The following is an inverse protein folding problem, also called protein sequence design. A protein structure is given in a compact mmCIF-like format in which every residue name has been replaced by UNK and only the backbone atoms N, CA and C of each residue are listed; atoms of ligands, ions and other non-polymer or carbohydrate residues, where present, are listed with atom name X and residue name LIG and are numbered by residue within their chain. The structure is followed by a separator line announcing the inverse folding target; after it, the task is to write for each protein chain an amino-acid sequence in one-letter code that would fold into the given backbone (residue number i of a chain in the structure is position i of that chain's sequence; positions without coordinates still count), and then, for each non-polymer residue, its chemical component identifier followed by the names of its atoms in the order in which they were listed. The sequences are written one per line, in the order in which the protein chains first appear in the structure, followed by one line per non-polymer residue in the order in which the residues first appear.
data_IF_072302776682
#
_entry.id   IF_072302776682
#
_cell.length_a   1.000
_cell.length_b   1.000
_cell.length_c   1.000
_cell.angle_alpha   90.00
_cell.angle_beta   90.00
_cell.angle_gamma   90.00
#
_symmetry.space_group_name_H-M   'P 1'
#
loop_
_entity.id
_entity.type
_entity.pdbx_description
1 polymer ?
#
# COMPACT_ATOMS: atom_id res chain seq x y z
N UNK A 1 17.91 7.23 -3.17
CA UNK A 1 17.98 8.60 -3.70
C UNK A 1 18.55 9.01 -2.26
N UNK A 2 18.91 8.40 -0.99
CA UNK A 2 19.70 9.24 -0.08
C UNK A 2 21.10 9.25 -0.35
N UNK A 3 21.72 8.10 -1.58
CA UNK A 3 23.15 8.36 -1.21
C UNK A 3 23.51 8.93 -2.68
N UNK A 4 22.63 9.07 -3.48
CA UNK A 4 23.28 9.96 -4.93
C UNK A 4 22.64 11.73 -4.73
N UNK A 5 22.09 11.85 -3.53
CA UNK A 5 22.07 13.59 -3.20
C UNK A 5 23.51 14.06 -2.29
N UNK A 6 24.19 13.00 -1.88
CA UNK A 6 25.54 13.53 -1.35
C UNK A 6 26.70 13.06 -2.00
N UNK A 7 26.37 12.82 -3.47
CA UNK A 7 27.70 13.05 -4.62
C UNK A 7 28.61 11.89 -4.00
N UNK A 8 28.21 10.73 -2.73
CA UNK A 8 28.81 9.41 -2.79
C UNK A 8 28.74 8.46 -3.48
N UNK A 9 27.78 8.12 -4.17
CA UNK A 9 27.31 7.37 -4.92
C UNK A 9 26.82 7.53 -6.64
N UNK A 10 27.59 7.60 -7.97
CA UNK A 10 26.88 8.40 -8.99
C UNK A 10 25.94 7.25 -9.43
N UNK A 11 24.61 7.91 -9.73
CA UNK A 11 23.62 7.03 -10.08
C UNK A 11 23.67 6.36 -11.24
N UNK A 12 24.33 4.87 -11.44
CA UNK A 12 25.04 4.03 -12.09
C UNK A 12 24.22 2.44 -12.13
N UNK A 13 24.64 1.69 -13.52
CA UNK A 13 24.07 0.43 -13.32
C UNK A 13 24.47 -0.24 -12.25
N UNK A 14 25.32 -0.01 -11.35
CA UNK A 14 26.09 -0.79 -10.42
C UNK A 14 25.20 -0.69 -9.18
N UNK A 15 25.20 0.94 -8.72
CA UNK A 15 24.51 1.64 -7.48
C UNK A 15 22.94 0.69 -8.14
N UNK A 16 22.43 0.71 -8.69
CA UNK A 16 20.70 0.30 -9.07
C UNK A 16 21.11 -1.29 -8.77
N UNK A 17 21.76 -2.27 -9.49
CA UNK A 17 22.01 -3.67 -9.28
C UNK A 17 22.37 -3.98 -7.03
N UNK A 18 23.23 -2.94 -6.93
CA UNK A 18 23.65 -2.96 -5.52
C UNK A 18 22.45 -2.99 -4.64
N UNK A 19 21.59 -1.64 -5.12
CA UNK A 19 20.35 -1.64 -4.02
C UNK A 19 19.29 -2.86 -4.57
N UNK A 20 19.28 -3.75 -5.48
CA UNK A 20 18.48 -4.82 -5.78
C UNK A 20 19.57 -5.77 -4.86
N UNK A 21 20.40 -6.07 -4.92
CA UNK A 21 20.42 -7.29 -3.88
C UNK A 21 20.71 -6.92 -2.46
N UNK A 22 21.12 -5.85 -1.63
CA UNK A 22 20.43 -5.46 -0.63
C UNK A 22 19.17 -6.22 -0.20
N UNK A 23 17.91 -5.69 -0.80
CA UNK A 23 16.40 -5.64 -1.04
C UNK A 23 16.58 -7.36 -0.60
N UNK A 24 17.04 -7.54 -1.89
CA UNK A 24 16.71 -9.15 -2.07
C UNK A 24 17.40 -9.92 -0.74
N UNK A 25 18.56 -9.65 -0.23
CA UNK A 25 19.14 -9.86 1.36
C UNK A 25 18.24 -9.84 2.32
N UNK A 26 18.12 -8.66 2.46
CA UNK A 26 16.95 -8.12 3.37
C UNK A 26 15.78 -9.39 3.49
N UNK A 27 15.07 -8.88 1.88
CA UNK A 27 13.99 -10.51 1.81
C UNK A 27 14.29 -11.57 2.39
N UNK A 28 15.34 -11.82 1.74
CA UNK A 28 16.24 -13.24 2.04
C UNK A 28 15.97 -13.28 3.70
N UNK A 29 17.17 -12.78 4.55
CA UNK A 29 16.77 -12.37 5.76
C UNK A 29 15.28 -12.71 6.32
N UNK A 30 14.87 -11.66 6.27
CA UNK A 30 13.17 -11.37 6.43
C UNK A 30 12.34 -12.85 6.64
N UNK A 31 12.47 -13.63 5.56
CA UNK A 31 12.20 -14.85 5.06
C UNK A 31 12.56 -15.82 6.31
N UNK A 32 14.30 -15.86 6.39
CA UNK A 32 14.18 -16.66 7.31
C UNK A 32 13.97 -16.67 8.55
N UNK A 33 13.94 -15.08 9.03
CA UNK A 33 13.49 -14.77 10.46
C UNK A 33 11.80 -15.83 10.71
N UNK A 34 10.96 -15.24 9.90
CA UNK A 34 10.06 -15.46 9.62
C UNK A 34 9.21 -17.15 9.85
N UNK A 35 10.13 -17.65 9.34
CA UNK A 35 9.99 -18.75 8.67
C UNK A 35 8.84 -19.14 7.53
N UNK A 36 8.28 -20.31 7.42
CA UNK A 36 7.37 -20.92 6.51
C UNK A 36 6.15 -20.59 6.06
N UNK A 37 5.44 -18.68 6.72
CA UNK A 37 4.54 -18.39 6.69
C UNK A 37 4.26 -17.93 5.52
N UNK A 38 5.10 -17.85 4.52
CA UNK A 38 4.88 -17.29 3.24
C UNK A 38 4.13 -18.23 2.51
N UNK A 39 4.57 -19.57 2.49
CA UNK A 39 3.97 -21.12 1.91
C UNK A 39 2.56 -21.20 2.28
N UNK A 40 2.50 -21.00 3.52
CA UNK A 40 1.24 -21.71 4.29
C UNK A 40 0.19 -20.46 3.93
N UNK A 41 0.75 -19.21 3.54
CA UNK A 41 -0.04 -17.94 3.06
C UNK A 41 -0.56 -18.36 1.37
N UNK A 42 0.47 -18.50 0.58
CA UNK A 42 0.29 -18.34 -0.82
C UNK A 42 -0.72 -20.10 -1.09
N UNK A 43 -0.63 -21.14 -0.70
CA UNK A 43 -1.14 -22.14 -0.86
C UNK A 43 -2.65 -21.85 -1.04
N UNK A 44 -3.47 -21.96 0.19
CA UNK A 44 -5.00 -21.42 -0.22
C UNK A 44 -5.03 -20.12 -0.79
N UNK A 45 -4.57 -19.21 -0.98
CA UNK A 45 -4.93 -17.81 -1.78
C UNK A 45 -4.01 -18.01 -3.13
N UNK A 46 -3.69 -19.26 -3.45
CA UNK A 46 -3.17 -19.20 -4.98
C UNK A 46 -4.55 -18.68 -5.80
N UNK A 47 -5.87 -19.02 -6.12
CA UNK A 47 -6.83 -18.85 -7.29
C UNK A 47 -6.65 -17.02 -7.11
N UNK A 48 -6.65 -16.15 -5.89
CA UNK A 48 -6.35 -15.08 -6.14
C UNK A 48 -5.35 -14.21 -6.04
N UNK A 49 -4.01 -15.04 -6.16
CA UNK A 49 -2.77 -14.66 -6.85
C UNK A 49 -2.90 -14.53 -8.47
N UNK A 50 -3.43 -15.68 -8.79
CA UNK A 50 -4.15 -16.08 -10.23
C UNK A 50 -4.20 -14.74 -10.99
N UNK A 51 -5.75 -15.13 -10.24
CA UNK A 51 -6.62 -14.01 -10.71
C UNK A 51 -6.11 -12.35 -10.51
N UNK A 52 -5.58 -11.77 -9.57
CA UNK A 52 -4.79 -10.49 -9.78
C UNK A 52 -3.70 -10.55 -10.89
N UNK A 53 -2.77 -11.41 -11.16
CA UNK A 53 -1.66 -11.66 -12.27
C UNK A 53 -2.70 -11.80 -13.90
N UNK A 54 -3.56 -12.54 -13.92
CA UNK A 54 -4.19 -12.57 -15.14
C UNK A 54 -4.90 -10.89 -15.63
N UNK A 55 -5.60 -10.28 -14.23
CA UNK A 55 -5.88 -9.19 -14.36
C UNK A 55 -4.55 -7.82 -14.39
N UNK A 56 -3.79 -8.10 -13.99
CA UNK A 56 -2.33 -6.91 -14.26
C UNK A 56 -2.01 -7.17 -15.85
N UNK A 57 -2.12 -8.25 -16.21
CA UNK A 57 -1.30 -9.25 -17.47
C UNK A 57 -2.68 -8.40 -18.43
N UNK A 58 -3.78 -8.61 -18.40
CA UNK A 58 -4.72 -8.14 -18.80
C UNK A 58 -5.33 -6.56 -19.44
N UNK A 59 -4.85 -5.99 -18.17
CA UNK A 59 -4.66 -4.51 -18.10
C UNK A 59 -3.35 -3.77 -19.21
N UNK A 60 -2.29 -4.58 -18.35
CA UNK A 60 -1.12 -3.79 -19.00
C UNK A 60 -1.16 -4.28 -20.78
N UNK A 61 -1.85 -5.52 -21.25
CA UNK A 61 -1.49 -6.01 -22.61
C UNK A 61 -2.59 -4.70 -23.23
N UNK A 62 -4.00 -4.56 -22.95
CA UNK A 62 -4.80 -4.34 -23.01
C UNK A 62 -4.55 -2.15 -23.23
N UNK A 63 -3.89 -1.96 -22.65
CA UNK A 63 -3.13 -0.69 -22.40
C UNK A 63 -1.95 -0.52 -23.27
N UNK A 64 -1.32 -1.29 -23.49
CA UNK A 64 0.13 -1.62 -24.37
C UNK A 64 -0.92 -1.59 -25.75
N UNK A 65 -1.65 -2.20 -26.29
CA UNK A 65 -2.20 -2.19 -27.71
C UNK A 65 -2.81 -0.69 -27.86
N UNK A 66 -3.35 -0.15 -27.33
CA UNK A 66 -4.07 1.58 -26.91
C UNK A 66 -2.67 1.97 -27.73
N UNK A 67 -1.62 1.72 -26.58
CA UNK A 67 -0.15 2.51 -27.18
C UNK A 67 0.10 2.26 -28.13
N UNK A 68 0.17 0.88 -29.08
CA UNK A 68 1.02 0.79 -29.91
C UNK A 68 0.33 1.14 -31.49
N UNK A 69 -1.27 1.74 -31.02
CA UNK A 69 -1.75 1.92 -32.36
C UNK A 69 -1.45 3.24 -32.58
N UNK A 70 -0.84 4.16 -31.81
CA UNK A 70 -0.32 5.43 -31.92
C UNK A 70 1.10 5.84 -30.86
N UNK A 71 2.41 5.23 -31.55
CA UNK A 71 3.97 5.14 -30.29
C UNK A 71 3.60 6.67 -30.27
N UNK A 72 4.05 7.12 -31.32
CA UNK A 72 4.24 8.68 -31.20
C UNK A 72 4.28 9.28 -29.82
N UNK A 73 5.53 9.78 -29.57
CA UNK A 73 5.89 10.62 -28.85
C UNK A 73 6.19 12.08 -28.63
N UNK A 74 5.77 12.61 -29.96
CA UNK A 74 5.67 13.86 -30.61
C UNK A 74 4.47 13.84 -31.85
N UNK A 75 4.13 15.19 -31.47
CA UNK A 75 2.90 15.45 -32.43
C UNK A 75 2.49 17.18 -32.98
N UNK A 76 2.75 17.39 -33.95
CA UNK A 76 2.72 18.92 -33.97
C UNK A 76 1.59 20.04 -33.16
N UNK A 77 0.43 19.49 -33.47
CA UNK A 77 -0.70 19.56 -32.73
C UNK A 77 -0.93 19.36 -31.28
N UNK A 78 -0.68 18.66 -31.22
CA UNK A 78 -1.57 17.42 -29.64
C UNK A 78 -0.70 16.91 -28.72
N UNK A 79 1.02 17.36 -28.97
CA UNK A 79 1.84 16.20 -28.31
C UNK A 79 2.83 17.34 -27.75
N UNK A 80 2.03 18.47 -26.61
CA UNK A 80 2.62 19.83 -25.98
C UNK A 80 3.32 19.23 -24.85
N UNK A 81 2.86 18.06 -24.30
CA UNK A 81 2.99 17.60 -22.79
C UNK A 81 3.94 16.34 -22.78
N UNK A 82 3.67 15.19 -23.71
CA UNK A 82 4.59 13.94 -24.31
C UNK A 82 5.98 14.45 -24.15
N UNK A 83 6.40 15.40 -25.17
CA UNK A 83 7.91 15.92 -24.92
C UNK A 83 8.60 16.46 -23.89
N UNK A 84 7.58 16.89 -23.12
CA UNK A 84 8.37 17.70 -21.88
C UNK A 84 8.68 16.52 -20.96
N UNK A 85 7.70 16.06 -20.86
CA UNK A 85 8.01 14.52 -20.11
C UNK A 85 8.87 13.35 -20.37
N UNK A 86 8.90 13.14 -21.69
CA UNK A 86 10.65 13.02 -22.34
C UNK A 86 11.56 13.08 -21.71
N UNK A 87 11.46 14.44 -22.10
CA UNK A 87 12.78 15.00 -21.95
C UNK A 87 13.01 14.96 -20.44
N UNK A 88 12.22 15.10 -19.52
CA UNK A 88 12.62 15.05 -18.12
C UNK A 88 12.93 13.39 -17.46
N UNK A 89 12.21 12.36 -18.59
CA UNK A 89 12.45 10.95 -18.56
C UNK A 89 14.23 10.96 -18.78
N UNK A 90 14.44 11.37 -19.60
CA UNK A 90 15.80 11.90 -20.64
C UNK A 90 16.85 12.17 -19.50
N UNK A 91 16.00 13.20 -18.93
CA UNK A 91 17.36 13.81 -18.22
C UNK A 91 17.97 13.25 -16.98
N UNK A 92 16.54 12.29 -16.17
CA UNK A 92 17.15 12.01 -15.26
C UNK A 92 17.82 11.03 -15.73
N UNK A 93 17.55 10.05 -16.64
CA UNK A 93 18.34 8.64 -17.26
C UNK A 93 19.49 8.99 -17.57
N UNK A 94 19.87 10.34 -18.19
CA UNK A 94 21.53 10.68 -18.30
C UNK A 94 22.37 10.93 -17.08
N UNK A 95 21.70 11.81 -16.26
CA UNK A 95 22.27 12.14 -14.81
C UNK A 95 22.89 11.53 -14.21
N UNK A 96 23.83 11.39 -13.75
CA UNK A 96 25.49 10.66 -13.19
C UNK A 96 24.71 10.96 -11.47
N UNK A 97 24.24 12.42 -11.51
CA UNK A 97 24.04 13.06 -9.98
C UNK A 97 22.37 13.48 -10.30
N UNK A 98 22.02 13.45 -8.94
CA UNK A 98 20.78 14.00 -7.93
C UNK A 98 21.12 15.36 -7.13
N UNK A 99 20.82 16.57 -7.55
CA UNK A 99 19.55 17.02 -8.33
C UNK A 99 19.95 16.40 -10.12
N UNK A 100 18.68 15.65 -10.86
CA UNK A 100 19.09 16.00 -12.45
C UNK A 100 19.42 17.32 -13.23
N UNK A 101 20.16 17.71 -14.15
CA UNK A 101 20.10 18.66 -15.23
C UNK A 101 18.81 19.16 -15.38
N UNK A 102 18.35 20.38 -15.88
CA UNK A 102 17.21 20.79 -16.42
C UNK A 102 17.33 20.83 -17.87
N UNK A 103 16.62 20.47 -19.11
CA UNK A 103 16.43 19.88 -20.59
C UNK A 103 16.26 21.64 -20.64
N UNK A 104 15.42 22.36 -19.96
CA UNK A 104 14.75 23.21 -20.46
C UNK A 104 15.48 24.50 -19.84
N UNK A 105 16.97 24.48 -18.97
CA UNK A 105 17.03 25.49 -18.04
C UNK A 105 18.65 24.99 -18.27
N UNK A 106 19.20 26.37 -19.40
CA UNK A 106 20.45 25.40 -19.60
C UNK A 106 21.46 25.47 -18.52
N UNK A 107 21.97 24.73 -17.70
CA UNK A 107 22.90 24.45 -16.46
C UNK A 107 22.35 24.67 -15.14
N UNK A 108 21.19 25.05 -14.76
CA UNK A 108 20.27 24.65 -14.10
C UNK A 108 19.75 23.21 -13.54
N UNK A 109 19.34 23.09 -12.26
CA UNK A 109 18.80 21.80 -11.56
C UNK A 109 17.13 21.86 -11.88
N UNK A 110 16.53 20.13 -12.02
CA UNK A 110 15.53 19.94 -12.34
C UNK A 110 14.09 20.26 -11.31
N UNK A 111 13.88 21.77 -10.95
CA UNK A 111 12.95 21.90 -9.79
C UNK A 111 11.71 21.40 -9.98
N UNK A 112 10.99 19.63 -10.55
CA UNK A 112 10.16 19.58 -10.65
C UNK A 112 10.21 18.18 -9.68
N UNK A 113 8.83 17.72 -9.19
CA UNK A 113 8.31 16.26 -8.77
C UNK A 113 8.81 15.09 -10.41
N UNK A 114 9.89 14.67 -9.74
CA UNK A 114 10.32 13.72 -10.67
C UNK A 114 10.63 12.38 -10.48
N UNK A 115 9.72 12.15 -8.62
CA UNK A 115 10.17 10.97 -8.24
C UNK A 115 9.70 9.53 -9.28
N UNK A 116 8.50 10.17 -10.02
CA UNK A 116 8.13 8.92 -11.03
C UNK A 116 8.83 8.58 -12.03
N UNK A 117 9.41 9.55 -12.54
CA UNK A 117 10.34 9.68 -13.62
C UNK A 117 11.90 8.90 -13.55
N UNK A 118 12.18 8.79 -11.83
CA UNK A 118 13.57 7.96 -11.26
C UNK A 118 12.64 6.44 -11.09
N UNK A 119 11.44 6.31 -10.80
CA UNK A 119 11.73 5.11 -10.72
C UNK A 119 11.44 3.82 -12.20
N UNK A 120 10.71 4.84 -12.89
CA UNK A 120 10.92 4.10 -14.62
C UNK A 120 12.73 4.03 -15.11
N UNK A 121 13.41 5.59 -14.47
CA UNK A 121 14.92 5.96 -15.08
C UNK A 121 15.57 4.54 -14.60
N UNK A 122 15.25 3.82 -13.23
CA UNK A 122 15.92 2.99 -12.27
C UNK A 122 15.65 1.47 -13.04
N UNK A 123 14.48 1.42 -13.35
CA UNK A 123 14.04 0.13 -14.40
C UNK A 123 14.93 0.21 -15.92
N UNK A 124 14.80 1.53 -16.40
CA UNK A 124 15.54 1.50 -18.01
C UNK A 124 17.02 1.40 -17.61
N UNK A 125 17.79 1.80 -16.43
CA UNK A 125 19.30 2.15 -16.51
C UNK A 125 19.47 0.18 -15.91
N UNK A 126 18.27 -0.70 -15.55
CA UNK A 126 18.69 -1.72 -15.40
C UNK A 126 18.60 -2.46 -16.24
N UNK A 127 17.45 -2.98 -17.51
CA UNK A 127 17.36 -2.95 -18.59
C UNK A 127 17.97 -2.74 -19.39
N UNK A 128 18.79 -1.53 -19.63
CA UNK A 128 19.75 -1.02 -20.81
C UNK A 128 18.64 -0.47 -22.18
N UNK A 129 17.49 -0.56 -21.56
CA UNK A 129 16.72 -0.23 -23.12
C UNK A 129 16.50 1.16 -23.34
N UNK A 130 16.32 1.58 -24.70
CA UNK A 130 15.98 2.94 -25.27
C UNK A 130 14.75 3.31 -24.69
N UNK A 131 15.16 4.80 -24.04
CA UNK A 131 14.19 5.72 -23.83
C UNK A 131 12.98 5.71 -23.80
N UNK A 132 12.96 5.63 -25.02
CA UNK A 132 11.72 6.25 -25.88
C UNK A 132 11.04 5.05 -26.19
N UNK A 133 11.48 3.57 -25.88
CA UNK A 133 10.62 2.14 -26.19
C UNK A 133 10.11 2.33 -24.81
N UNK A 134 11.15 2.40 -23.49
CA UNK A 134 10.83 2.22 -22.12
C UNK A 134 9.55 3.20 -22.02
N UNK A 135 9.70 4.42 -22.36
CA UNK A 135 8.39 5.21 -21.94
C UNK A 135 6.96 4.34 -21.97
N UNK A 136 6.78 3.96 -23.76
CA UNK A 136 5.77 3.31 -24.72
C UNK A 136 5.42 1.96 -23.59
N UNK A 137 6.69 1.25 -22.74
CA UNK A 137 6.47 0.20 -22.31
C UNK A 137 5.99 0.99 -20.22
N UNK A 138 6.51 1.86 -20.35
CA UNK A 138 6.34 2.25 -18.40
C UNK A 138 4.69 2.38 -18.16
N UNK A 139 4.08 3.42 -19.32
CA UNK A 139 2.68 3.91 -18.81
C UNK A 139 1.87 2.87 -19.06
N UNK A 140 1.77 1.72 -19.91
CA UNK A 140 0.85 0.56 -19.68
C UNK A 140 1.27 -0.34 -18.30
N UNK A 141 2.34 -0.09 -18.06
CA UNK A 141 2.88 -0.82 -16.53
C UNK A 141 2.03 0.19 -15.79
N UNK A 142 2.43 1.32 -15.68
CA UNK A 142 1.42 1.92 -14.64
C UNK A 142 -0.15 2.16 -14.74
N UNK A 143 -0.61 2.12 -15.56
CA UNK A 143 -1.82 1.18 -15.60
C UNK A 143 -2.32 0.17 -15.49
N UNK A 144 -1.42 -0.75 -15.60
CA UNK A 144 -1.86 -2.31 -14.80
C UNK A 144 -1.62 -1.88 -13.40
N UNK A 145 -0.42 -1.41 -12.93
CA UNK A 145 -0.13 -1.01 -11.18
C UNK A 145 -1.75 -0.44 -10.67
N UNK A 146 -1.97 0.29 -11.51
CA UNK A 146 -3.15 1.13 -10.74
C UNK A 146 -4.66 0.10 -10.42
N UNK A 147 -4.47 -0.54 -11.72
CA UNK A 147 -6.25 -1.56 -11.79
C UNK A 147 -5.59 -2.44 -10.96
N UNK A 148 -4.10 -3.14 -10.43
CA UNK A 148 -4.53 -4.18 -8.74
C UNK A 148 -4.19 -3.59 -8.16
N UNK A 149 -3.79 -2.15 -7.87
CA UNK A 149 -4.24 -1.42 -6.89
C UNK A 149 -5.58 -1.30 -6.27
N UNK A 150 -6.52 -1.00 -7.27
CA UNK A 150 -7.80 -0.61 -7.40
C UNK A 150 -8.37 -1.90 -6.84
N UNK A 151 -8.23 -3.42 -7.33
CA UNK A 151 -8.25 -4.70 -7.05
C UNK A 151 -8.13 -5.28 -5.65
N UNK A 152 -7.14 -4.59 -5.42
CA UNK A 152 -6.71 -4.68 -3.81
C UNK A 152 -7.60 -4.68 -3.06
N UNK A 153 -7.66 -2.48 -3.24
CA UNK A 153 -8.58 -2.11 -2.27
C UNK A 153 -10.29 -3.03 -2.18
N UNK A 154 -10.47 -2.80 -3.25
CA UNK A 154 -12.21 -3.18 -3.70
C UNK A 154 -12.01 -4.98 -3.01
N UNK A 155 -11.21 -5.50 -3.07
CA UNK A 155 -11.28 -7.27 -2.33
C UNK A 155 -10.89 -6.87 -0.72
N UNK A 156 -10.17 -6.27 -0.13
CA UNK A 156 -10.14 -6.03 1.24
C UNK A 156 -11.42 -5.22 1.83
N UNK A 157 -12.31 -4.65 1.12
CA UNK A 157 -13.28 -3.66 1.28
C UNK A 157 -14.30 -4.27 2.40
N UNK A 158 -14.99 -5.49 1.89
CA UNK A 158 -15.69 -7.01 2.66
C UNK A 158 -15.15 -6.98 3.65
N UNK A 159 -13.88 -7.08 4.11
CA UNK A 159 -13.43 -7.59 5.62
C UNK A 159 -13.22 -6.59 6.58
N UNK A 160 -12.98 -5.53 5.88
CA UNK A 160 -13.30 -4.47 7.45
C UNK A 160 -14.58 -4.12 8.27
N UNK A 161 -15.76 -4.70 6.95
CA UNK A 161 -17.28 -4.40 7.81
C UNK A 161 -17.53 -5.84 8.56
N UNK A 162 -16.79 -6.87 8.57
CA UNK A 162 -17.16 -8.04 9.29
C UNK A 162 -16.39 -8.42 10.18
N UNK A 163 -15.02 -7.66 10.78
CA UNK A 163 -14.28 -7.53 11.68
C UNK A 163 -14.52 -6.72 12.90
N UNK A 164 -15.66 -5.96 12.54
CA UNK A 164 -16.22 -5.11 13.57
C UNK A 164 -17.75 -5.87 14.41
N UNK A 165 -17.88 -6.76 13.52
CA UNK A 165 -19.23 -8.21 14.09
C UNK A 165 -18.32 -9.17 14.27
N UNK A 166 -17.20 -9.68 14.47
CA UNK A 166 -16.92 -11.22 15.02
C UNK A 166 -16.03 -10.51 16.03
N UNK A 167 -15.74 -9.76 16.57
CA UNK A 167 -15.27 -9.58 18.36
C UNK A 167 -16.35 -10.54 19.25
N UNK A 168 -15.79 -11.48 20.04
CA UNK A 168 -16.46 -11.79 21.34
C UNK A 168 -16.13 -10.86 22.26
N UNK A 169 -17.37 -9.90 22.76
CA UNK A 169 -17.17 -8.83 23.07
C UNK A 169 -16.47 -9.21 24.57
N UNK A 170 -15.45 -8.52 25.24
CA UNK A 170 -14.40 -8.16 26.06
C UNK A 170 -15.78 -9.10 27.33
N UNK A 171 -16.78 -8.34 27.13
CA UNK A 171 -18.19 -8.58 28.35
C UNK A 171 -18.27 -10.37 28.35
N UNK A 172 -18.31 -11.19 26.95
CA UNK A 172 -18.97 -12.55 26.87
C UNK A 172 -17.45 -13.35 27.29
N UNK A 173 -16.19 -12.89 27.21
CA UNK A 173 -14.77 -13.34 27.92
C UNK A 173 -15.18 -13.16 29.78
N UNK A 174 -15.40 -12.17 30.46
CA UNK A 174 -15.78 -11.53 31.70
C UNK A 174 -16.39 -12.85 31.79
N UNK A 175 -18.05 -12.73 31.45
CA UNK A 175 -19.05 -13.49 31.71
C UNK A 175 -18.51 -15.03 31.91
N UNK A 176 -17.62 -15.78 30.92
CA UNK A 176 -17.03 -17.31 31.20
C UNK A 176 -15.99 -17.26 32.55
N UNK A 177 -15.42 -16.16 32.58
CA UNK A 177 -14.71 -16.35 33.60
C UNK A 177 -15.40 -15.81 34.85
N UNK A 178 -16.40 -15.36 35.17
CA UNK A 178 -16.79 -15.14 36.02
C UNK A 178 -18.19 -16.31 36.26
N UNK A 179 -18.47 -17.60 35.52
CA UNK A 179 -18.89 -18.69 35.34
C UNK A 179 -17.93 -19.79 35.95
N UNK A 180 -17.07 -19.26 35.68
CA UNK A 180 -15.53 -20.43 35.92
C UNK A 180 -15.00 -20.30 37.46
N UNK A 181 -15.52 -19.23 37.67
CA UNK A 181 -14.71 -18.53 39.09
C UNK A 181 -15.91 -19.06 40.02
N UNK A 182 -17.20 -19.11 39.65
CA UNK A 182 -18.36 -19.66 40.72
C UNK A 182 -18.37 -21.32 40.81
N UNK A 183 -17.92 -21.59 40.23
CA UNK A 183 -17.26 -23.32 40.14
C UNK A 183 -16.51 -23.46 41.05
N UNK A 184 -15.53 -22.73 41.40
CA UNK A 184 -14.40 -22.91 42.41
C UNK A 184 -14.47 -22.43 43.59
N UNK A 185 -15.05 -21.67 43.84
CA UNK A 185 -15.83 -21.28 45.38
C UNK A 185 -16.85 -21.52 46.24
N UNK A 186 -17.07 -23.39 46.66
CA UNK A 186 -17.72 -23.56 46.69
C UNK A 186 -17.28 -24.96 47.90
N UNK A 187 -16.21 -24.41 48.13
CA UNK A 187 -15.36 -25.20 50.08
C UNK A 187 -14.80 -24.58 50.82
N UNK A 188 -15.38 -23.33 50.72
CA UNK A 188 -14.71 -22.44 52.07
C UNK A 188 -16.08 -21.58 52.95
N UNK A 189 -16.49 -21.99 53.59
CA UNK A 189 -17.72 -21.76 54.58
C UNK A 189 -17.08 -20.30 54.98
N UNK A 190 -17.74 -19.78 54.45
CA UNK A 190 -17.82 -18.00 55.01
C UNK A 190 -19.20 -17.24 54.07
N UNK A 191 -19.93 -16.93 55.26
CA UNK A 191 -20.99 -16.30 55.40
C UNK A 191 -20.67 -14.71 54.88
N UNK A 192 -21.33 -14.97 53.75
CA UNK A 192 -21.29 -13.23 53.08
C UNK A 192 -22.98 -13.17 52.70
N UNK A 193 -23.96 -12.60 52.99
CA UNK A 193 -25.21 -12.46 52.50
C UNK A 193 -25.30 -11.49 51.77
N UNK A 194 -24.96 -10.94 50.18
CA UNK A 194 -25.25 -10.20 49.09
C UNK A 194 -26.47 -10.60 48.77
N UNK A 195 -27.81 -10.09 49.17
CA UNK A 195 -29.24 -10.36 48.50
C UNK A 195 -29.31 -9.39 47.01
N UNK A 196 -29.36 -10.07 45.96
CA UNK A 196 -29.57 -9.87 44.63
C UNK A 196 -30.97 -9.84 44.76
N UNK A 197 -31.85 -9.34 44.84
CA UNK A 197 -33.47 -9.40 44.38
C UNK A 197 -33.72 -9.53 42.66
N UNK A 198 -34.47 -11.08 42.23
CA UNK A 198 -34.94 -10.56 40.93
C UNK A 198 -35.37 -9.30 40.14
N UNK A 199 -35.02 -9.01 39.10
CA UNK A 199 -35.76 -7.92 38.19
C UNK A 199 -35.89 -9.36 36.99
N UNK A 200 -36.95 -10.30 37.31
CA UNK A 200 -37.44 -10.40 36.01
C UNK A 200 -38.42 -9.74 35.36
N UNK A 201 -38.08 -9.26 34.55
CA UNK A 201 -38.97 -8.54 33.13
C UNK A 201 -38.57 -7.68 32.27
N UNK A 202 -39.51 -8.47 31.15
CA UNK A 202 -39.73 -8.02 29.62
C UNK A 202 -38.62 -7.28 28.94
N UNK A 203 -38.26 -7.65 28.16
CA UNK A 203 -38.69 -7.12 26.54
C UNK A 203 -38.54 -5.53 26.27
N UNK A 204 -37.64 -5.45 25.23
CA UNK A 204 -37.48 -3.92 24.58
C UNK A 204 -37.39 -2.55 25.72
N UNK A 205 -36.17 -1.95 25.35
CA UNK A 205 -35.84 -1.11 25.40
C UNK A 205 -34.35 -0.35 25.27
N UNK A 206 -33.44 -1.08 24.39
CA UNK A 206 -31.81 -1.04 24.58
C UNK A 206 -31.91 -0.69 23.42
N UNK A 207 -32.55 0.48 22.68
CA UNK A 207 -32.15 0.54 21.42
C UNK A 207 -32.29 2.01 21.31
N UNK A 208 -32.10 2.78 21.96
CA UNK A 208 -32.23 4.03 21.99
C UNK A 208 -30.64 5.56 22.29
N UNK A 209 -30.27 4.59 22.89
CA UNK A 209 -28.42 5.54 23.15
C UNK A 209 -27.31 5.14 22.27
N UNK A 210 -26.98 4.81 20.90
CA UNK A 210 -26.00 5.58 20.69
C UNK A 210 -25.92 6.55 19.68
N UNK A 211 -26.13 7.52 20.55
CA UNK A 211 -25.05 8.99 19.50
C UNK A 211 -24.14 9.01 20.46
N UNK A 212 -22.66 8.61 19.71
CA UNK A 212 -21.20 8.53 19.48
C UNK A 212 -20.59 9.49 18.56
N UNK A 213 -21.44 10.86 17.93
CA UNK A 213 -21.03 11.36 17.54
C UNK A 213 -21.13 12.96 17.56
N UNK A 214 -19.94 13.40 18.50
CA UNK A 214 -20.77 14.56 18.95
C UNK A 214 -19.06 15.49 19.91
N UNK A 215 -17.81 15.16 18.95
CA UNK A 215 -16.61 16.22 19.71
C UNK A 215 -15.80 16.49 18.55
N UNK A 216 -16.14 17.68 18.32
CA UNK A 216 -15.37 18.80 17.37
C UNK A 216 -16.52 20.17 16.84
N UNK A 217 -16.05 21.15 18.05
CA UNK A 217 -16.52 22.98 17.34
C UNK A 217 -17.02 23.30 18.98
N UNK A 218 -16.69 24.19 19.36
CA UNK A 218 -16.93 25.05 20.39
C UNK A 218 -15.93 24.73 21.55
N UNK A 219 -14.78 25.56 21.91
CA UNK A 219 -14.25 25.45 22.98
C UNK A 219 -14.43 26.90 23.67
N UNK A 220 -15.98 27.46 24.71
CA UNK A 220 -15.97 28.80 25.31
C UNK A 220 -14.90 29.07 26.48
N UNK A 221 -14.29 29.91 26.57
CA UNK A 221 -13.79 30.54 27.52
C UNK A 221 -14.58 30.94 29.13
N UNK A 222 -14.57 30.39 29.94
CA UNK A 222 -15.37 31.09 31.37
C UNK A 222 -14.40 32.17 31.85
N UNK A 223 -14.97 33.08 32.13
CA UNK A 223 -14.67 34.49 32.85
C UNK A 223 -13.75 34.44 34.41
#
# INVERSE_FOLDING_TARGET
MAFGSTNIVSFSFLSVLIGVFILGGVSLLTHRFIGNDLISHIRPNLRRIVWMEMLLIVAFVGFLLVRAANPDLWHPWKGGEKPMDFAYLNAVVKSSTVPPYDPWYSGGYLNYYYFGQFMVASLIRFTGIVPSVAYNLAVPWLFALTAGGVFSIVYGLPGVNFACKTGPSMVSKVADLCRSARCSIRASGWKYRWSYSIISGGSQSIFSRCRFWEILIFGEVPE
#
